data_IF_333253148980
#
_entry.id   IF_333253148980
#
_cell.length_a   1.000
_cell.length_b   1.000
_cell.length_c   1.000
_cell.angle_alpha   90.00
_cell.angle_beta   90.00
_cell.angle_gamma   90.00
#
_symmetry.space_group_name_H-M   'P 1'
#
loop_
_entity.id
_entity.type
_entity.pdbx_description
1 polymer ?
#
# COMPACT_ATOMS: atom_id res chain seq x y z
N UNK A 1 31.24 -16.68 10.88
CA UNK A 1 30.44 -15.89 11.93
C UNK A 1 29.90 -14.63 10.60
N UNK A 2 28.73 -14.59 10.36
CA UNK A 2 28.27 -13.85 9.32
C UNK A 2 26.79 -13.21 10.12
N UNK A 3 26.31 -12.52 11.18
CA UNK A 3 25.21 -12.48 11.54
C UNK A 3 24.10 -12.01 10.13
N UNK A 4 23.36 -12.81 9.73
CA UNK A 4 21.98 -12.28 9.07
C UNK A 4 21.18 -11.50 9.67
N UNK A 5 21.00 -10.24 9.25
CA UNK A 5 19.90 -8.99 9.65
C UNK A 5 18.92 -9.28 9.87
N UNK A 6 18.19 -10.10 10.57
CA UNK A 6 16.47 -10.12 10.74
C UNK A 6 15.78 -8.99 10.04
N UNK A 7 14.85 -9.06 9.42
CA UNK A 7 13.86 -8.01 8.53
C UNK A 7 13.54 -6.90 9.90
N UNK A 8 13.96 -6.01 9.97
CA UNK A 8 13.02 -5.17 11.11
C UNK A 8 11.71 -5.17 11.30
N UNK A 9 10.79 -5.49 11.61
CA UNK A 9 9.39 -5.36 11.89
C UNK A 9 9.49 -4.13 13.02
N UNK A 10 8.24 -3.30 11.64
CA UNK A 10 8.40 -2.02 11.95
C UNK A 10 7.20 -1.84 12.78
N UNK A 11 7.14 -1.15 14.31
CA UNK A 11 6.12 -1.24 15.39
C UNK A 11 5.55 -0.48 14.68
N UNK A 12 3.82 -1.06 14.60
CA UNK A 12 2.52 -0.40 14.78
C UNK A 12 2.75 0.20 16.05
N UNK A 13 2.77 1.64 16.15
CA UNK A 13 2.34 1.98 17.03
C UNK A 13 1.47 2.19 18.25
N UNK A 14 1.18 1.02 19.08
CA UNK A 14 -0.06 0.89 19.93
C UNK A 14 -0.59 2.26 20.87
N UNK A 15 -2.06 2.76 19.91
CA UNK A 15 -3.05 3.88 19.99
C UNK A 15 -3.10 4.88 18.68
N UNK A 16 -1.87 4.60 17.76
CA UNK A 16 -2.38 5.53 16.62
C UNK A 16 -3.61 5.20 15.97
N UNK A 17 -4.68 5.73 15.99
CA UNK A 17 -5.82 5.54 14.48
C UNK A 17 -5.29 5.84 13.38
N UNK A 18 -5.11 4.37 13.06
CA UNK A 18 -4.87 4.15 11.17
C UNK A 18 -6.58 4.26 10.71
N UNK A 19 -6.40 4.71 9.67
CA UNK A 19 -7.94 4.57 8.80
C UNK A 19 -7.81 4.29 7.13
N UNK A 20 -8.40 2.89 6.73
CA UNK A 20 -8.27 2.40 5.61
C UNK A 20 -9.12 3.12 4.46
N UNK A 21 -8.17 3.50 3.53
CA UNK A 21 -9.18 3.48 2.46
C UNK A 21 -9.08 2.45 1.43
N UNK A 22 -10.09 2.37 1.01
CA UNK A 22 -10.35 1.05 -0.48
C UNK A 22 -11.07 1.67 -1.70
N UNK A 23 -10.59 1.58 -2.37
CA UNK A 23 -11.84 1.51 -3.66
C UNK A 23 -12.19 0.89 -4.26
N UNK A 24 -12.76 0.39 -4.92
CA UNK A 24 -13.76 -0.48 -5.36
C UNK A 24 -13.12 -1.38 -6.85
N UNK A 25 -12.77 -2.57 -7.08
CA UNK A 25 -12.41 -2.92 -8.11
C UNK A 25 -12.97 -3.20 -9.19
N UNK A 26 -13.18 -2.36 -10.59
CA UNK A 26 -13.41 -2.54 -11.61
C UNK A 26 -13.49 -4.15 -11.70
N UNK A 27 -14.49 -4.39 -12.88
CA UNK A 27 -14.86 -5.32 -13.27
C UNK A 27 -13.47 -5.78 -14.66
N UNK A 28 -12.95 -6.57 -14.20
CA UNK A 28 -11.37 -6.50 -14.88
C UNK A 28 -10.37 -6.08 -13.98
N UNK A 29 -10.18 -5.81 -13.67
CA UNK A 29 -9.52 -4.96 -12.48
C UNK A 29 -8.11 -5.84 -12.46
N UNK A 30 -7.24 -5.31 -12.27
CA UNK A 30 -5.17 -6.06 -12.17
C UNK A 30 -5.40 -6.42 -10.94
N UNK A 31 -5.41 -5.36 -9.60
CA UNK A 31 -5.10 -5.11 -8.45
C UNK A 31 -6.35 -4.59 -7.27
N UNK A 32 -6.24 -5.12 -5.99
CA UNK A 32 -7.00 -4.46 -5.22
C UNK A 32 -5.59 -4.25 -4.48
N UNK A 33 -5.78 -2.55 -3.77
CA UNK A 33 -4.50 -1.51 -3.53
C UNK A 33 -5.62 -0.61 -2.33
N UNK A 34 -5.57 -0.82 -1.13
CA UNK A 34 -5.71 -0.34 0.34
C UNK A 34 -4.79 0.30 0.58
N UNK A 35 -4.97 1.54 0.99
CA UNK A 35 -3.76 2.01 1.70
C UNK A 35 -4.45 2.87 3.39
N UNK A 36 -3.97 2.67 3.95
CA UNK A 36 -4.11 2.97 5.52
C UNK A 36 -2.84 4.25 5.87
N UNK A 37 -3.99 5.14 5.96
CA UNK A 37 -3.12 6.77 6.66
C UNK A 37 -3.24 6.87 8.05
N UNK A 38 -2.81 7.73 8.78
CA UNK A 38 -2.82 8.40 10.21
C UNK A 38 -3.65 9.19 10.38
N UNK A 39 -4.87 8.66 10.77
CA UNK A 39 -5.79 9.69 10.83
C UNK A 39 -5.74 11.06 11.33
N UNK A 40 -4.58 11.32 12.35
CA UNK A 40 -4.14 12.91 12.63
C UNK A 40 -3.91 13.80 11.66
N UNK A 41 -2.93 12.81 10.66
CA UNK A 41 -2.53 14.00 9.05
C UNK A 41 -3.12 14.58 8.56
N UNK A 42 -3.91 14.13 8.69
CA UNK A 42 -5.18 14.10 7.60
C UNK A 42 -6.50 14.53 7.62
N UNK A 43 -6.74 15.54 8.82
CA UNK A 43 -7.70 15.93 9.08
C UNK A 43 -8.75 16.56 8.09
N UNK A 44 -10.56 16.23 7.58
CA UNK A 44 -11.13 16.05 6.86
C UNK A 44 -10.50 15.42 5.29
N UNK A 45 -10.11 14.84 5.39
CA UNK A 45 -9.52 14.19 4.11
C UNK A 45 -11.02 12.91 3.75
N UNK A 46 -11.15 12.21 4.92
CA UNK A 46 -12.55 11.36 4.58
C UNK A 46 -13.42 12.29 3.79
N UNK A 47 -14.11 13.67 4.38
CA UNK A 47 -15.02 14.23 3.94
C UNK A 47 -15.00 15.11 2.38
N UNK A 48 -13.91 15.38 2.48
CA UNK A 48 -13.34 16.42 1.18
C UNK A 48 -12.43 15.54 0.10
N UNK A 49 -12.09 14.41 0.38
CA UNK A 49 -11.02 13.59 -0.75
C UNK A 49 -12.42 13.03 -1.88
N UNK A 50 -12.18 13.42 -3.10
CA UNK A 50 -12.84 12.78 -3.89
C UNK A 50 -11.89 11.73 -4.78
N UNK A 51 -12.78 10.46 -4.46
CA UNK A 51 -11.92 9.29 -4.51
C UNK A 51 -11.49 8.91 -6.08
N UNK A 52 -12.04 9.29 -7.25
CA UNK A 52 -11.35 9.41 -8.94
C UNK A 52 -10.21 10.04 -8.67
N UNK A 53 -9.84 11.20 -7.57
CA UNK A 53 -8.44 11.91 -7.93
C UNK A 53 -7.39 11.35 -7.45
N UNK A 54 -6.10 11.86 -7.57
CA UNK A 54 -5.07 10.79 -7.03
C UNK A 54 -4.52 11.03 -5.44
N UNK A 55 -4.57 10.54 -4.43
CA UNK A 55 -4.41 10.28 -3.26
C UNK A 55 -2.77 11.01 -3.02
N UNK A 56 -2.11 10.46 -3.99
CA UNK A 56 -1.16 11.20 -3.75
C UNK A 56 -0.62 13.02 -4.06
N UNK A 57 -1.67 13.35 -4.83
CA UNK A 57 -1.61 14.83 -5.18
C UNK A 57 -2.41 15.69 -4.03
N UNK A 58 -3.26 14.86 -3.51
CA UNK A 58 -4.26 15.23 -2.39
C UNK A 58 -3.08 15.01 -0.98
N UNK A 59 -2.13 14.34 -1.11
CA UNK A 59 -1.41 14.17 0.06
C UNK A 59 -0.40 15.55 0.18
N UNK A 60 -0.01 15.90 -1.32
CA UNK A 60 1.10 16.84 -1.71
C UNK A 60 0.50 18.08 -1.35
N UNK A 61 -1.13 17.85 -1.82
CA UNK A 61 -1.47 19.74 -1.60
C UNK A 61 -1.68 19.66 -0.17
N UNK A 62 -1.53 19.25 0.82
CA UNK A 62 -1.51 19.04 2.43
C UNK A 62 -0.53 19.44 2.28
N UNK A 63 0.60 19.80 1.42
CA UNK A 63 2.33 19.94 2.40
C UNK A 63 3.00 18.58 2.47
N UNK A 64 2.63 17.45 2.60
CA UNK A 64 3.28 16.45 3.13
C UNK A 64 3.77 15.94 1.74
N UNK A 65 5.37 16.01 2.45
CA UNK A 65 6.32 15.63 1.27
C UNK A 65 6.65 14.01 1.45
N UNK A 66 6.76 13.35 0.70
CA UNK A 66 7.68 11.88 0.67
C UNK A 66 8.67 11.94 0.05
N UNK A 67 9.48 11.23 1.69
CA UNK A 67 10.91 11.13 1.49
C UNK A 67 11.68 9.65 1.22
N UNK A 68 10.99 8.59 1.84
CA UNK A 68 11.19 7.64 1.91
C UNK A 68 10.36 6.60 1.82
N UNK A 69 10.58 5.77 0.71
CA UNK A 69 9.22 4.60 1.07
C UNK A 69 10.43 3.49 1.28
N UNK A 70 9.57 2.35 1.71
CA UNK A 70 10.10 0.60 1.65
C UNK A 70 9.14 -0.44 1.09
N UNK A 71 9.30 -1.05 0.04
CA UNK A 71 8.76 -2.06 -0.10
C UNK A 71 9.09 -3.48 -0.21
N UNK A 72 8.03 -4.28 0.26
CA UNK A 72 8.01 -5.51 0.13
C UNK A 72 6.83 -6.11 -0.75
N UNK A 73 7.87 -6.90 -1.90
CA UNK A 73 7.78 -7.95 -2.68
C UNK A 73 7.04 -8.96 -2.31
N UNK A 74 5.56 -9.77 -2.11
CA UNK A 74 5.79 -11.11 -1.30
C UNK A 74 4.91 -12.03 -2.69
N UNK A 75 4.72 -13.63 -2.99
CA UNK A 75 3.53 -14.36 -3.44
C UNK A 75 2.96 -14.56 -2.72
N UNK A 76 1.39 -14.76 -2.63
CA UNK A 76 0.30 -14.98 -2.35
C UNK A 76 -0.62 -15.92 -2.81
N UNK A 77 -1.66 -15.94 -2.36
CA UNK A 77 -3.24 -16.37 -2.81
C UNK A 77 -3.95 -15.59 -2.32
N UNK A 78 -4.90 -15.15 -2.76
CA UNK A 78 -6.12 -13.97 -2.77
C UNK A 78 -6.53 -14.82 -1.83
N UNK A 79 -7.99 -14.28 -0.41
CA UNK A 79 -8.59 -14.82 -0.07
C UNK A 79 -9.97 -14.13 -1.20
N UNK A 80 -10.99 -15.44 -0.37
CA UNK A 80 -12.25 -15.51 -0.84
C UNK A 80 -12.93 -14.22 -2.11
N UNK A 81 -12.82 -12.93 -0.70
CA UNK A 81 -13.26 -11.83 -0.77
C UNK A 81 -12.26 -10.88 -1.98
N UNK A 82 -11.02 -11.19 -1.94
CA UNK A 82 -10.03 -10.21 -3.04
C UNK A 82 -10.15 -11.25 -4.50
N UNK A 83 -10.56 -12.80 -4.72
CA UNK A 83 -10.40 -13.48 -5.31
C UNK A 83 -11.92 -12.85 -6.47
N UNK A 84 -13.17 -12.61 -5.87
CA UNK A 84 -14.36 -11.84 -6.15
C UNK A 84 -13.85 -11.00 -6.97
N UNK A 85 -13.33 -10.24 -5.90
CA UNK A 85 -12.84 -8.73 -6.16
C UNK A 85 -12.11 -8.49 -7.46
N UNK A 86 -11.34 -9.31 -8.02
CA UNK A 86 -10.38 -9.39 -9.01
C UNK A 86 -10.92 -10.58 -10.30
N UNK A 87 -11.65 -11.04 -9.69
CA UNK A 87 -12.86 -12.02 -11.08
C UNK A 87 -11.39 -13.11 -11.23
N UNK A 88 -10.99 -13.95 -10.26
CA UNK A 88 -9.76 -15.07 -10.16
C UNK A 88 -10.33 -15.81 -9.48
N UNK A 89 -9.13 -17.36 -9.78
CA UNK A 89 -9.62 -18.36 -8.78
C UNK A 89 -8.70 -17.79 -7.38
N UNK A 90 -9.38 -18.38 -6.04
CA UNK A 90 -8.38 -18.66 -5.10
C UNK A 90 -6.89 -19.67 -5.07
N UNK A 91 -6.71 -19.85 -6.19
CA UNK A 91 -5.50 -20.66 -6.23
C UNK A 91 -4.46 -19.89 -6.66
N UNK A 92 -5.11 -18.91 -7.63
CA UNK A 92 -4.01 -17.71 -9.03
C UNK A 92 -3.11 -16.96 -7.81
N UNK A 93 -2.11 -17.72 -8.13
CA UNK A 93 -0.74 -16.67 -7.74
C UNK A 93 -0.76 -15.02 -7.57
N UNK A 94 -0.81 -14.20 -6.44
CA UNK A 94 -0.42 -13.24 -6.42
C UNK A 94 0.68 -12.61 -6.09
N UNK A 95 0.73 -11.21 -6.51
CA UNK A 95 1.88 -10.45 -6.40
C UNK A 95 1.48 -9.89 -4.72
N UNK A 96 2.25 -9.83 -3.32
CA UNK A 96 1.50 -8.93 -2.34
C UNK A 96 3.01 -7.70 -2.52
N UNK A 97 2.52 -6.35 -2.54
CA UNK A 97 3.23 -5.40 -2.51
C UNK A 97 2.76 -4.19 -1.29
N UNK A 98 3.84 -4.63 0.28
CA UNK A 98 3.67 -3.72 0.70
C UNK A 98 4.42 -2.72 1.46
N UNK A 99 4.11 -1.26 1.15
CA UNK A 99 4.64 -0.57 1.46
C UNK A 99 4.39 0.52 2.39
N UNK A 100 5.46 1.12 2.92
CA UNK A 100 5.67 1.88 3.77
C UNK A 100 6.34 3.14 3.42
N UNK A 101 5.70 4.40 3.49
CA UNK A 101 6.31 5.84 3.21
C UNK A 101 6.20 6.72 4.58
N UNK A 102 7.27 7.13 4.54
CA UNK A 102 7.94 8.22 5.35
C UNK A 102 8.17 9.66 5.24
N UNK A 103 7.94 10.02 5.96
CA UNK A 103 7.88 12.23 5.56
C UNK A 103 9.59 12.33 5.61
N UNK A 104 10.66 13.54 5.67
CA UNK A 104 11.84 13.74 5.59
C UNK A 104 12.04 13.65 7.20
N UNK A 105 11.22 14.10 7.86
CA UNK A 105 11.26 13.24 9.34
C UNK A 105 10.91 12.10 10.28
N UNK A 106 11.05 11.18 9.11
CA UNK A 106 10.47 9.74 9.01
C UNK A 106 9.40 9.64 9.59
N UNK A 107 8.27 10.22 10.05
CA UNK A 107 6.99 9.99 10.58
C UNK A 107 6.21 9.52 9.65
N UNK A 108 5.75 8.62 9.66
CA UNK A 108 4.97 7.29 8.14
C UNK A 108 3.50 8.30 8.08
N UNK A 109 3.58 8.44 6.31
CA UNK A 109 2.81 9.11 5.40
C UNK A 109 1.47 8.18 5.69
N UNK A 110 2.24 6.70 4.67
CA UNK A 110 1.48 5.47 4.88
C UNK A 110 1.71 4.38 4.70
N UNK A 111 1.03 3.26 5.06
CA UNK A 111 0.95 1.90 5.26
C UNK A 111 -0.21 1.04 3.99
N UNK A 112 0.34 1.10 2.57
CA UNK A 112 -0.39 0.79 1.28
C UNK A 112 0.14 -0.97 1.40
N UNK A 113 -1.31 -1.75 1.40
CA UNK A 113 -1.43 -3.21 0.97
C UNK A 113 -1.95 -3.59 -0.24
N UNK A 114 -1.22 -3.47 -1.54
CA UNK A 114 -1.56 -4.17 -2.66
C UNK A 114 -1.56 -5.21 -3.49
N UNK A 115 -2.07 -5.71 -3.80
CA UNK A 115 -2.28 -7.45 -4.19
C UNK A 115 -2.94 -7.11 -5.93
N UNK A 116 -2.17 -7.94 -6.52
CA UNK A 116 -2.02 -7.79 -7.81
C UNK A 116 -1.65 -9.24 -8.49
N UNK A 117 -2.47 -9.25 -9.81
CA UNK A 117 -2.56 -10.74 -10.31
C UNK A 117 -1.19 -10.82 -11.29
N UNK A 118 -1.12 -12.35 -10.76
CA UNK A 118 0.51 -12.61 -11.13
C UNK A 118 0.69 -12.63 -12.22
N UNK A 119 -0.63 -13.65 -13.23
CA UNK A 119 -0.55 -13.84 -14.30
C UNK A 119 -0.91 -12.30 -15.45
N UNK A 120 -0.82 -11.29 -14.96
CA UNK A 120 -1.09 -10.26 -15.32
C UNK A 120 -0.07 -9.30 -15.30
N UNK A 121 0.65 -8.88 -14.03
CA UNK A 121 1.68 -7.79 -13.55
C UNK A 121 2.97 -7.92 -13.43
N UNK A 122 3.68 -7.21 -13.94
CA UNK A 122 5.44 -7.34 -14.02
C UNK A 122 5.57 -5.85 -13.17
N UNK A 123 6.61 -6.05 -12.66
CA UNK A 123 7.29 -5.43 -11.28
C UNK A 123 8.85 -5.58 -12.29
N UNK A 124 9.43 -3.27 -12.63
CA UNK A 124 10.38 -3.56 -12.84
C UNK A 124 11.02 -2.23 -12.24
N UNK A 125 12.35 -2.57 -11.53
CA UNK A 125 13.00 -1.70 -11.00
C UNK A 125 14.59 -1.80 -11.10
N UNK A 126 14.97 -0.06 -11.90
CA UNK A 126 16.18 0.31 -12.13
C UNK A 126 16.74 0.44 -10.86
N UNK A 127 17.95 -0.41 -10.80
CA UNK A 127 19.02 0.17 -9.99
C UNK A 127 20.22 1.07 -10.37
N UNK A 128 20.66 1.65 -9.72
CA UNK A 128 22.30 2.62 -9.97
C UNK A 128 22.82 1.85 -8.99
N UNK A 129 24.39 1.34 -10.30
CA UNK A 129 25.39 0.80 -9.56
C UNK A 129 26.05 1.23 -8.14
#
# INVERSE_FOLDING_TARGET
MGAGGRPRTVPRHPGSRTRQHRRRAAAGALATRPSCLPAHRYPGLLESFDYTQSLYAEIADRGIVFARAVDSIETTLPHAREAALLTVDTRTPMFLLKRVSNDPGGVPIEHRRSLYRGDRMTFTAIQTP
#
